data_IF_005859077218
#
_entry.id   IF_005859077218
#
_cell.length_a   1.000
_cell.length_b   1.000
_cell.length_c   1.000
_cell.angle_alpha   90.00
_cell.angle_beta   90.00
_cell.angle_gamma   90.00
#
_symmetry.space_group_name_H-M   'P 1'
#
loop_
_entity.id
_entity.type
_entity.pdbx_description
1 polymer ?
#
# COMPACT_ATOMS: atom_id res chain seq x y z
N UNK A 1 38.11 -10.72 -37.33
CA UNK A 1 37.33 -10.43 -36.93
C UNK A 1 36.99 -10.81 -35.61
N UNK A 2 37.05 -10.06 -34.57
CA UNK A 2 36.78 -10.06 -32.85
C UNK A 2 35.54 -10.50 -32.76
N UNK A 3 34.50 -11.59 -32.88
CA UNK A 3 33.50 -11.49 -32.28
C UNK A 3 33.36 -11.10 -30.50
N UNK A 4 33.39 -10.21 -30.12
CA UNK A 4 32.94 -9.57 -29.18
C UNK A 4 31.50 -10.55 -28.34
N UNK A 5 31.93 -11.64 -27.75
CA UNK A 5 30.50 -12.47 -27.14
C UNK A 5 29.83 -11.64 -26.16
N UNK A 6 29.12 -10.91 -26.07
CA UNK A 6 28.08 -9.93 -25.29
C UNK A 6 27.48 -11.01 -24.50
N UNK A 7 28.13 -11.47 -23.29
CA UNK A 7 27.62 -11.96 -21.91
C UNK A 7 26.28 -11.53 -22.03
N UNK A 8 25.43 -12.19 -21.72
CA UNK A 8 23.98 -12.01 -21.70
C UNK A 8 23.57 -11.60 -20.16
N UNK A 9 23.90 -10.82 -19.37
CA UNK A 9 23.78 -10.54 -18.21
C UNK A 9 22.27 -10.45 -17.84
N UNK A 10 21.84 -11.20 -16.65
CA UNK A 10 20.60 -11.10 -16.16
C UNK A 10 19.86 -9.95 -16.23
N UNK A 11 18.52 -10.12 -16.50
CA UNK A 11 17.44 -9.57 -16.23
C UNK A 11 17.02 -9.11 -15.38
N UNK A 12 17.34 -7.86 -14.67
CA UNK A 12 16.59 -7.46 -13.45
C UNK A 12 16.12 -6.20 -13.49
N UNK A 13 15.93 -5.43 -14.53
CA UNK A 13 14.93 -4.96 -14.57
C UNK A 13 13.45 -5.11 -14.65
N UNK A 14 12.61 -4.64 -13.96
CA UNK A 14 11.34 -5.29 -13.10
C UNK A 14 11.21 -6.50 -12.15
N UNK A 15 12.41 -6.42 -11.43
CA UNK A 15 12.31 -7.61 -10.66
C UNK A 15 12.73 -6.66 -9.15
N UNK A 16 11.31 -6.83 -8.52
CA UNK A 16 11.42 -6.64 -6.88
C UNK A 16 12.28 -7.92 -6.32
N UNK A 17 13.37 -7.64 -5.18
CA UNK A 17 14.10 -8.41 -4.83
C UNK A 17 12.85 -8.34 -3.42
N UNK A 18 12.65 -9.79 -2.95
CA UNK A 18 12.10 -10.06 -2.02
C UNK A 18 13.18 -10.21 -0.84
N UNK A 19 12.45 -9.85 -0.21
CA UNK A 19 13.71 -9.41 1.03
C UNK A 19 12.95 -10.56 2.02
N UNK A 20 11.93 -10.84 2.42
CA UNK A 20 10.94 -11.10 3.47
C UNK A 20 9.86 -12.13 2.75
N UNK A 21 9.98 -13.10 3.22
CA UNK A 21 8.55 -14.32 3.16
C UNK A 21 7.49 -13.83 3.68
N UNK A 22 6.07 -13.97 3.41
CA UNK A 22 4.98 -14.03 3.96
C UNK A 22 5.03 -15.14 5.24
N UNK A 23 5.95 -16.03 5.24
CA UNK A 23 6.10 -16.49 6.79
C UNK A 23 6.50 -16.16 7.44
N UNK A 24 7.80 -15.22 7.24
CA UNK A 24 8.19 -14.02 8.10
C UNK A 24 7.13 -12.65 8.77
N UNK A 25 5.55 -13.23 8.21
CA UNK A 25 4.90 -12.36 9.08
C UNK A 25 4.56 -12.42 10.20
N UNK A 26 4.83 -11.17 10.87
CA UNK A 26 4.62 -10.94 12.35
C UNK A 26 2.98 -11.72 12.90
N UNK A 27 2.77 -12.44 14.02
CA UNK A 27 1.38 -12.95 14.33
C UNK A 27 0.34 -11.68 14.48
N UNK A 28 0.93 -10.71 15.72
CA UNK A 28 0.42 -9.97 15.37
C UNK A 28 -0.64 -8.78 14.30
N UNK A 29 -0.03 -9.04 12.83
CA UNK A 29 -0.49 -8.42 12.21
C UNK A 29 -1.88 -9.22 11.69
N UNK A 30 -1.94 -10.66 11.79
CA UNK A 30 -2.72 -11.67 11.80
C UNK A 30 -4.05 -11.49 12.70
N UNK A 31 -3.74 -11.32 13.51
CA UNK A 31 -4.32 -11.02 15.07
C UNK A 31 -5.19 -9.95 14.94
N UNK A 32 -4.51 -8.95 14.30
CA UNK A 32 -5.46 -7.55 13.89
C UNK A 32 -5.65 -7.30 15.44
N UNK A 33 -4.83 -7.18 16.20
CA UNK A 33 -5.17 -6.67 17.77
C UNK A 33 -4.44 -5.39 17.94
N UNK A 34 -4.52 -4.46 16.95
CA UNK A 34 -3.74 -2.84 17.50
C UNK A 34 -4.00 -1.73 16.82
N UNK A 35 -4.62 -0.68 16.71
CA UNK A 35 -4.95 0.50 15.95
C UNK A 35 -3.90 0.75 15.31
N UNK A 36 -3.89 1.16 13.67
CA UNK A 36 -3.37 2.34 13.33
C UNK A 36 -3.10 1.47 12.01
N UNK A 37 -3.35 -0.09 12.16
CA UNK A 37 -3.65 -0.54 10.41
C UNK A 37 -4.31 -0.30 9.97
N UNK A 38 -4.48 0.64 8.76
CA UNK A 38 -5.34 1.10 7.95
C UNK A 38 -4.94 0.19 6.74
N UNK A 39 -6.43 -0.32 6.25
CA UNK A 39 -6.43 -0.78 4.78
C UNK A 39 -7.12 0.41 3.67
N UNK A 40 -6.78 0.44 2.62
CA UNK A 40 -7.50 1.35 1.69
C UNK A 40 -7.76 0.95 0.58
N UNK A 41 -8.94 1.19 -0.01
CA UNK A 41 -9.71 0.85 -1.53
C UNK A 41 -10.59 1.82 -1.66
N UNK A 42 -10.19 2.03 -3.07
CA UNK A 42 -11.03 2.74 -3.89
C UNK A 42 -12.14 2.58 -4.88
N UNK A 43 -13.16 3.27 -4.30
CA UNK A 43 -14.50 2.54 -5.21
C UNK A 43 -14.88 3.69 -6.37
N UNK A 44 -14.61 3.46 -7.66
CA UNK A 44 -14.72 4.37 -8.70
C UNK A 44 -16.07 4.13 -9.06
N UNK A 45 -17.08 5.78 -9.30
CA UNK A 45 -18.50 6.05 -9.19
C UNK A 45 -18.31 6.39 -10.41
N UNK A 46 -19.54 6.93 -11.56
CA UNK A 46 -19.48 7.33 -12.45
C UNK A 46 -19.12 8.23 -13.00
N UNK A 47 -18.04 8.67 -13.66
CA UNK A 47 -17.29 9.67 -13.64
C UNK A 47 -15.68 9.95 -13.65
N UNK A 48 -15.58 10.96 -13.30
CA UNK A 48 -13.60 10.99 -12.75
C UNK A 48 -13.82 11.10 -11.05
N UNK A 49 -14.98 10.61 -10.60
CA UNK A 49 -14.86 10.73 -9.26
C UNK A 49 -14.43 9.21 -8.66
N UNK A 50 -13.94 9.17 -7.45
CA UNK A 50 -13.79 7.60 -6.54
C UNK A 50 -14.12 8.16 -5.53
N UNK A 51 -14.75 7.14 -4.67
CA UNK A 51 -14.60 6.87 -3.12
C UNK A 51 -13.78 6.15 -2.66
N UNK A 52 -12.34 7.07 -1.96
CA UNK A 52 -11.70 6.43 -1.10
C UNK A 52 -12.23 5.93 0.05
N UNK A 53 -11.86 4.81 0.68
CA UNK A 53 -12.34 4.10 2.29
C UNK A 53 -10.57 3.95 2.34
N UNK A 54 -10.83 4.36 3.93
CA UNK A 54 -9.80 3.78 5.03
C UNK A 54 -10.56 2.95 6.21
N UNK A 55 -9.80 1.55 5.95
CA UNK A 55 -10.44 0.65 7.20
C UNK A 55 -9.45 0.39 8.15
N UNK A 56 -9.90 0.86 9.60
CA UNK A 56 -9.14 0.03 10.26
C UNK A 56 -9.14 -1.70 10.79
N UNK A 57 -8.18 -2.21 10.58
CA UNK A 57 -8.43 -3.87 10.48
C UNK A 57 -8.64 -4.15 12.33
N UNK A 58 -8.44 -3.49 12.74
CA UNK A 58 -8.68 -4.03 14.72
C UNK A 58 -9.60 -3.37 14.90
N UNK A 59 -10.37 -2.52 14.98
CA UNK A 59 -11.59 -1.85 15.21
C UNK A 59 -12.77 -1.87 14.14
N UNK A 60 -12.35 -1.97 12.79
CA UNK A 60 -13.11 -1.76 11.33
C UNK A 60 -14.12 -0.46 11.79
N UNK A 61 -13.34 0.80 11.90
CA UNK A 61 -13.42 2.14 11.97
C UNK A 61 -13.09 2.12 10.10
N UNK A 62 -14.76 2.69 10.04
CA UNK A 62 -14.52 3.34 8.62
C UNK A 62 -14.59 4.35 8.32
N UNK A 63 -13.60 5.71 7.48
CA UNK A 63 -13.18 6.56 6.71
C UNK A 63 -13.78 6.35 5.58
N UNK A 64 -14.06 7.93 4.77
CA UNK A 64 -14.24 7.73 3.59
C UNK A 64 -14.46 9.02 3.09
N UNK A 65 -13.67 9.61 1.92
CA UNK A 65 -13.67 10.60 1.12
C UNK A 65 -13.97 10.11 -0.21
N UNK A 66 -15.14 11.42 -1.05
CA UNK A 66 -14.64 11.23 -2.29
C UNK A 66 -13.16 12.10 -2.92
N UNK A 67 -12.90 11.39 -4.01
CA UNK A 67 -11.77 12.36 -5.00
C UNK A 67 -12.13 12.26 -6.27
N UNK A 68 -10.73 12.89 -7.27
CA UNK A 68 -10.81 12.23 -8.37
C UNK A 68 -10.11 10.80 -8.38
N UNK A 69 -10.56 10.35 -9.24
CA UNK A 69 -10.21 8.79 -9.74
C UNK A 69 -8.76 9.18 -10.35
N UNK A 70 -7.47 9.94 -9.45
CA UNK A 70 -6.28 9.89 -10.20
C UNK A 70 -5.66 9.94 -8.77
N UNK A 71 -4.24 9.61 -9.18
CA UNK A 71 -2.85 8.61 -8.04
C UNK A 71 -2.76 10.12 -6.57
N UNK A 72 -2.70 11.56 -7.76
CA UNK A 72 -2.41 12.04 -6.89
C UNK A 72 -3.59 13.42 -5.76
N UNK A 73 -4.90 12.65 -6.26
CA UNK A 73 -6.00 13.55 -5.05
C UNK A 73 -6.53 12.18 -4.60
N UNK A 74 -6.21 10.86 -4.78
CA UNK A 74 -6.59 9.69 -3.58
C UNK A 74 -5.49 10.52 -2.51
N UNK A 75 -3.96 10.41 -2.92
CA UNK A 75 -3.16 10.48 -1.58
C UNK A 75 -3.07 11.60 -0.94
N UNK A 76 -3.59 12.51 -1.81
CA UNK A 76 -3.94 14.04 -0.92
C UNK A 76 -4.99 13.99 0.09
N UNK A 77 -6.37 13.19 -0.58
CA UNK A 77 -7.92 12.67 0.39
C UNK A 77 -6.93 11.75 1.51
N UNK A 78 -6.07 10.77 1.62
CA UNK A 78 -5.61 9.58 2.09
C UNK A 78 -4.89 10.70 3.31
N UNK A 79 -4.24 11.38 2.78
CA UNK A 79 -3.17 11.85 3.98
C UNK A 79 -4.22 12.63 5.07
N UNK A 80 -5.04 13.56 4.13
CA UNK A 80 -6.02 14.61 5.21
C UNK A 80 -6.90 13.64 6.05
N UNK A 81 -7.20 11.77 5.31
CA UNK A 81 -7.92 11.30 6.78
C UNK A 81 -7.75 11.18 7.86
N UNK A 82 -6.10 10.84 7.19
CA UNK A 82 -5.20 10.10 8.54
C UNK A 82 -4.58 11.06 9.29
N UNK A 83 -4.50 12.36 8.93
CA UNK A 83 -4.11 13.33 9.83
C UNK A 83 -4.35 13.16 11.00
N UNK A 84 -3.67 13.30 12.31
CA UNK A 84 -4.18 13.20 13.72
C UNK A 84 -4.42 11.95 14.19
N UNK A 85 -4.44 11.15 13.74
CA UNK A 85 -4.45 9.43 13.73
C UNK A 85 -3.34 8.75 13.93
N UNK A 86 -3.81 7.70 15.00
CA UNK A 86 -2.61 6.94 15.52
C UNK A 86 -1.31 5.95 14.31
N UNK A 87 -0.33 6.77 14.20
CA UNK A 87 0.51 6.36 13.19
C UNK A 87 1.37 4.82 14.02
N UNK A 88 1.22 3.85 13.65
CA UNK A 88 1.63 2.66 14.08
C UNK A 88 1.90 1.58 13.03
N UNK A 89 3.11 0.92 13.01
CA UNK A 89 3.69 0.39 12.28
C UNK A 89 4.07 -1.07 12.85
N UNK A 90 3.73 -1.97 12.50
CA UNK A 90 4.34 -3.35 13.71
C UNK A 90 5.57 -3.45 12.98
N UNK A 91 6.28 -3.17 11.51
CA UNK A 91 7.50 -3.43 10.92
C UNK A 91 8.53 -2.28 11.70
N UNK A 92 9.73 -2.79 12.07
CA UNK A 92 11.15 -1.82 12.33
C UNK A 92 11.12 -1.22 11.49
N UNK A 93 11.66 -0.04 11.05
CA UNK A 93 12.18 0.48 9.92
C UNK A 93 14.01 0.15 10.07
#
# INVERSE_FOLDING_TARGET
MRHHLRRKRPKTKGKIEILHTVKERPKKADERSYLGEWGNDTLVVAGPMCLLVLADRAVRLLLAEESQHDSGSVSKAEVGLLQGRPLKTLTSG
#
